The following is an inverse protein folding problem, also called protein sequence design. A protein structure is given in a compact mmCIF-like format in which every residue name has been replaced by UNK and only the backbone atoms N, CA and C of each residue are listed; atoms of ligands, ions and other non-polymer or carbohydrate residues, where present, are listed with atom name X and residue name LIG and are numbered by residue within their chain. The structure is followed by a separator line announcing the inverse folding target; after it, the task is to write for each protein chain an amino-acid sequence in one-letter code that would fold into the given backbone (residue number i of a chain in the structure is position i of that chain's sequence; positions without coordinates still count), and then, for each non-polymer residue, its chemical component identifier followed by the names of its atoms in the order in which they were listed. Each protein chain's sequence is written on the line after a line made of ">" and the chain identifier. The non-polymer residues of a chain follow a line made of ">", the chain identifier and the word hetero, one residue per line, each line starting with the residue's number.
data_IF_261220754635
#
_entry.id   IF_261220754635
#
_cell.length_a   1.000
_cell.length_b   1.000
_cell.length_c   1.000
_cell.angle_alpha   90.00
_cell.angle_beta   90.00
_cell.angle_gamma   90.00
#
_symmetry.space_group_name_H-M   'P 1'
#
loop_
_entity.id
_entity.type
_entity.pdbx_description
1 polymer ?
#
# COMPACT_ATOMS: atom_id res chain seq x y z
N UNK A 1 15.50 -13.49 27.09
CA UNK A 1 14.71 -14.00 26.25
C UNK A 1 14.38 -14.91 26.80
N UNK A 2 13.18 -15.55 27.07
CA UNK A 2 12.80 -16.87 27.27
C UNK A 2 12.43 -17.72 26.40
N UNK A 3 13.43 -18.42 26.04
CA UNK A 3 13.57 -19.80 24.69
C UNK A 3 12.28 -20.81 25.60
N UNK A 4 11.94 -20.41 26.38
CA UNK A 4 11.02 -22.17 26.60
C UNK A 4 9.51 -21.36 26.52
N UNK A 5 9.08 -20.21 26.40
CA UNK A 5 7.98 -19.65 25.76
C UNK A 5 7.83 -19.60 23.91
N UNK A 6 9.06 -19.42 23.77
CA UNK A 6 9.15 -19.24 22.02
C UNK A 6 9.01 -21.12 21.77
N UNK A 7 9.23 -22.13 22.30
CA UNK A 7 9.09 -23.31 21.86
C UNK A 7 7.54 -23.95 22.24
N UNK A 8 6.91 -23.54 23.15
CA UNK A 8 5.79 -23.90 23.04
C UNK A 8 4.63 -23.17 22.50
N UNK A 9 5.49 -22.50 21.42
CA UNK A 9 4.06 -21.77 20.90
C UNK A 9 4.33 -22.10 19.27
N UNK A 10 5.78 -21.81 18.99
CA UNK A 10 6.38 -21.65 17.81
C UNK A 10 7.36 -22.75 17.32
N UNK A 11 7.18 -23.70 16.43
CA UNK A 11 8.64 -24.80 16.20
C UNK A 11 9.66 -23.89 15.64
N UNK A 12 10.98 -24.01 15.13
CA UNK A 12 11.70 -23.92 14.46
C UNK A 12 11.44 -23.65 12.99
N UNK A 13 10.83 -24.85 12.30
CA UNK A 13 10.16 -24.87 11.43
C UNK A 13 9.23 -23.59 11.16
N UNK A 14 8.46 -23.23 11.91
CA UNK A 14 7.32 -22.41 11.81
C UNK A 14 7.78 -20.64 11.86
N UNK A 15 8.87 -20.78 12.37
CA UNK A 15 9.52 -19.08 12.03
C UNK A 15 9.96 -19.05 11.28
N UNK A 16 10.76 -20.39 10.50
CA UNK A 16 11.53 -20.27 9.20
C UNK A 16 10.13 -20.28 8.02
N UNK A 17 9.20 -20.45 8.23
CA UNK A 17 7.98 -20.60 7.52
C UNK A 17 7.27 -19.22 7.39
N UNK A 18 7.01 -18.21 8.87
CA UNK A 18 6.53 -17.06 8.55
C UNK A 18 7.54 -16.11 7.96
N UNK A 19 8.57 -16.04 8.25
CA UNK A 19 9.90 -14.99 7.21
C UNK A 19 9.26 -15.49 5.55
N UNK A 20 9.13 -16.11 5.27
CA UNK A 20 8.64 -16.47 3.84
C UNK A 20 7.40 -15.76 3.44
N UNK A 21 6.54 -15.51 4.44
CA UNK A 21 5.04 -14.71 4.55
C UNK A 21 5.05 -13.13 4.18
N UNK A 22 4.23 -13.07 3.54
CA UNK A 22 3.67 -11.47 2.86
C UNK A 22 3.00 -11.28 4.62
N UNK A 23 3.36 -9.89 4.43
CA UNK A 23 2.14 -9.57 5.77
C UNK A 23 0.78 -9.89 5.80
N UNK A 24 -0.03 -9.94 5.07
CA UNK A 24 -1.05 -10.64 5.31
C UNK A 24 -1.03 -11.91 5.90
N UNK A 25 -0.37 -13.01 4.91
CA UNK A 25 -0.23 -14.15 5.52
C UNK A 25 0.31 -14.27 6.62
N UNK A 26 1.08 -13.57 7.37
CA UNK A 26 1.84 -13.68 8.06
C UNK A 26 0.68 -13.74 9.57
N UNK A 27 0.11 -12.39 9.65
CA UNK A 27 -1.02 -11.50 10.21
C UNK A 27 -1.90 -13.02 10.33
N UNK A 28 -2.77 -13.71 9.54
CA UNK A 28 -3.74 -14.64 9.19
C UNK A 28 -2.99 -15.41 10.48
N UNK A 29 -2.02 -16.06 9.75
CA UNK A 29 -1.36 -17.49 10.46
C UNK A 29 -0.90 -17.24 11.94
N UNK A 30 -0.83 -15.93 12.65
CA UNK A 30 -0.48 -15.79 14.17
C UNK A 30 -2.22 -15.40 14.24
N UNK A 31 -2.80 -15.12 13.81
CA UNK A 31 -4.25 -15.23 14.34
C UNK A 31 -4.58 -16.43 14.56
N UNK A 32 -4.59 -17.57 13.63
CA UNK A 32 -4.95 -18.83 13.44
C UNK A 32 -4.49 -19.30 15.01
N UNK A 33 -2.89 -19.10 15.07
CA UNK A 33 -2.21 -20.00 15.90
C UNK A 33 -3.27 -19.13 17.63
N UNK A 34 -2.74 -17.89 17.87
CA UNK A 34 -3.95 -17.33 18.89
C UNK A 34 -4.83 -18.21 19.17
N UNK A 35 -5.96 -18.17 18.00
CA UNK A 35 -7.40 -18.90 18.12
C UNK A 35 -7.28 -19.96 18.86
N UNK A 36 -5.69 -21.39 18.16
CA UNK A 36 -6.17 -22.29 18.62
C UNK A 36 -5.32 -22.49 20.10
N UNK A 37 -4.52 -21.62 20.74
CA UNK A 37 -4.15 -21.74 21.70
C UNK A 37 -5.13 -21.13 22.93
N UNK A 38 -6.21 -20.55 22.37
CA UNK A 38 -7.02 -19.89 23.41
C UNK A 38 -6.66 -18.62 24.42
N UNK A 39 -7.12 -18.88 25.66
CA UNK A 39 -6.89 -17.89 26.42
C UNK A 39 -5.36 -17.66 27.09
N UNK A 40 -5.18 -16.64 26.55
CA UNK A 40 -3.89 -15.73 26.84
C UNK A 40 -2.88 -15.51 25.17
N UNK A 41 -3.41 -16.51 24.19
CA UNK A 41 -2.67 -16.59 22.94
C UNK A 41 -2.26 -15.24 22.34
N UNK A 42 -2.71 -14.74 22.52
CA UNK A 42 -2.59 -13.02 22.23
C UNK A 42 -1.26 -12.77 22.71
N UNK A 43 -1.20 -12.74 23.70
CA UNK A 43 0.24 -12.51 25.04
C UNK A 43 0.91 -13.36 24.38
N UNK A 44 0.98 -14.42 24.51
CA UNK A 44 1.53 -15.13 24.16
C UNK A 44 2.51 -15.15 23.00
N UNK A 45 1.73 -15.20 21.79
CA UNK A 45 1.91 -14.91 20.32
C UNK A 45 2.55 -13.53 19.93
N UNK A 46 2.48 -12.89 20.58
CA UNK A 46 3.30 -11.48 20.59
C UNK A 46 4.58 -11.54 21.31
N UNK A 47 4.63 -12.31 22.57
CA UNK A 47 6.11 -12.10 23.40
C UNK A 47 7.03 -13.05 22.45
N UNK A 48 6.65 -13.91 21.78
CA UNK A 48 7.36 -15.12 20.64
C UNK A 48 7.90 -14.12 19.78
N UNK A 49 7.29 -13.67 19.26
CA UNK A 49 6.97 -13.02 17.50
C UNK A 49 7.58 -11.74 17.08
N UNK A 50 7.76 -10.84 18.61
CA UNK A 50 7.59 -9.35 18.57
C UNK A 50 6.15 -8.73 17.73
N UNK A 51 5.05 -9.65 17.46
CA UNK A 51 3.78 -8.74 16.47
C UNK A 51 3.17 -7.86 17.64
N UNK A 52 2.79 -6.69 16.92
CA UNK A 52 1.65 -6.07 17.61
C UNK A 52 0.40 -6.68 18.08
N UNK A 53 -0.35 -6.89 19.33
CA UNK A 53 -1.62 -7.27 19.49
C UNK A 53 -2.87 -6.32 18.55
N UNK A 54 -2.53 -5.34 17.99
CA UNK A 54 -3.47 -4.99 16.72
C UNK A 54 -3.33 -5.40 15.58
N UNK A 55 -1.99 -6.06 15.02
CA UNK A 55 -2.31 -6.80 13.86
C UNK A 55 -3.14 -8.26 14.23
N UNK A 56 -2.53 -8.71 15.33
CA UNK A 56 -3.17 -9.81 15.80
C UNK A 56 -4.95 -10.36 15.95
N UNK A 57 -5.28 -9.05 16.53
CA UNK A 57 -6.77 -8.36 16.54
C UNK A 57 -7.11 -8.55 15.35
N UNK A 58 -6.46 -7.77 14.34
CA UNK A 58 -6.78 -7.36 12.95
C UNK A 58 -6.80 -9.01 12.18
N UNK A 59 -5.90 -9.78 12.42
CA UNK A 59 -6.05 -11.29 11.60
C UNK A 59 -7.41 -11.58 12.07
N UNK A 60 -7.34 -11.41 13.39
CA UNK A 60 -8.66 -12.52 14.06
C UNK A 60 -10.17 -11.88 13.60
N UNK A 61 -9.83 -10.25 13.33
CA UNK A 61 -11.45 -10.06 12.50
C UNK A 61 -11.44 -10.42 11.27
N UNK A 62 -10.42 -10.65 10.22
CA UNK A 62 -10.21 -10.91 8.96
C UNK A 62 -10.56 -12.55 8.76
N UNK A 63 -10.43 -13.14 9.67
CA UNK A 63 -10.98 -14.82 9.30
C UNK A 63 -11.94 -15.02 9.73
N UNK A 64 -12.55 -14.27 10.80
CA UNK A 64 -14.05 -13.96 11.27
C UNK A 64 -14.95 -13.35 9.88
N UNK A 65 -14.84 -12.76 8.64
CA UNK A 65 -15.18 -12.58 7.73
C UNK A 65 -15.57 -11.25 7.36
N UNK A 66 -15.26 -10.80 8.67
CA UNK A 66 -15.33 -8.89 8.73
C UNK A 66 -14.54 -8.21 8.15
N UNK A 67 -14.07 -8.78 7.02
CA UNK A 67 -12.62 -7.55 5.83
C UNK A 67 -13.19 -8.89 4.78
N UNK A 68 -13.33 -8.21 3.54
CA UNK A 68 -13.27 -8.91 2.25
C UNK A 68 -12.05 -8.11 1.69
N UNK A 69 -11.71 -8.77 1.00
CA UNK A 69 -10.32 -8.54 0.18
C UNK A 69 -10.24 -9.06 -1.06
N UNK A 70 -10.17 -8.07 -1.93
CA UNK A 70 -10.00 -8.37 -3.74
C UNK A 70 -8.90 -9.31 -3.75
N UNK A 71 -8.63 -10.28 -4.82
CA UNK A 71 -8.22 -11.18 -4.70
C UNK A 71 -6.48 -10.67 -5.36
N UNK A 72 -5.63 -11.02 -4.49
CA UNK A 72 -3.97 -10.51 -5.12
C UNK A 72 -3.56 -9.07 -3.86
N UNK A 73 -4.79 -8.64 -3.30
CA UNK A 73 -4.53 -7.67 -2.40
C UNK A 73 -3.99 -7.81 -0.84
N UNK A 74 -2.96 -7.56 -0.58
CA UNK A 74 -2.69 -8.09 0.76
C UNK A 74 -2.89 -6.76 1.77
N UNK A 75 -3.50 -5.81 1.29
CA UNK A 75 -4.26 -4.85 1.98
C UNK A 75 -5.72 -4.70 2.05
N UNK A 76 -6.70 -4.00 2.68
CA UNK A 76 -7.88 -3.37 2.22
C UNK A 76 -7.49 -1.78 1.44
N UNK A 77 -8.64 -1.92 0.67
CA UNK A 77 -9.02 -0.50 -0.50
C UNK A 77 -9.21 0.72 0.72
N UNK A 78 -7.70 1.43 -0.17
CA UNK A 78 -7.32 2.64 1.36
C UNK A 78 -6.69 2.29 2.53
N UNK A 79 -6.33 1.28 2.87
CA UNK A 79 -5.41 0.59 3.63
C UNK A 79 -3.66 0.89 3.57
N UNK A 80 -3.58 1.28 2.47
CA UNK A 80 -1.96 1.95 1.91
C UNK A 80 -1.84 3.34 2.72
N UNK A 81 -0.41 3.58 1.61
CA UNK A 81 -0.15 5.36 1.77
C UNK A 81 -1.42 6.07 0.98
N UNK A 82 -1.69 6.88 1.78
CA UNK A 82 -2.94 7.73 0.92
C UNK A 82 -1.82 7.91 -0.59
N UNK A 83 -2.73 8.06 -1.61
CA UNK A 83 -2.38 8.54 -2.69
C UNK A 83 -1.94 10.31 -2.73
N UNK A 84 -0.50 10.13 -3.18
CA UNK A 84 -0.10 11.43 -3.53
C UNK A 84 -0.84 12.59 -3.75
N UNK A 85 -2.07 12.22 -4.66
CA UNK A 85 -2.61 12.93 -5.61
C UNK A 85 -3.88 13.15 -4.91
N UNK A 86 -4.33 12.74 -3.38
CA UNK A 86 -5.21 12.88 -2.34
C UNK A 86 -4.96 13.74 -1.81
N UNK A 87 -3.20 13.78 -1.56
CA UNK A 87 -3.29 14.29 -0.41
C UNK A 87 -2.68 15.98 -0.94
N UNK A 88 -2.25 16.05 -2.21
CA UNK A 88 -1.61 17.28 -2.87
C UNK A 88 -2.64 17.98 -4.11
N UNK A 89 -4.18 18.04 -4.32
CA UNK A 89 -5.19 18.48 -5.22
C UNK A 89 -4.46 19.29 -6.07
N UNK A 90 -3.69 20.59 -5.40
CA UNK A 90 -3.07 21.10 -6.05
C UNK A 90 -1.91 21.07 -7.19
N UNK A 91 -1.56 19.69 -7.51
CA UNK A 91 -0.97 18.86 -8.13
C UNK A 91 -1.43 18.69 -9.73
N UNK A 92 -3.04 18.60 -9.56
CA UNK A 92 -3.58 18.30 -10.83
C UNK A 92 -3.89 20.08 -11.60
N UNK A 93 -4.47 20.88 -10.64
CA UNK A 93 -4.43 21.58 -11.22
C UNK A 93 -3.36 22.38 -11.95
N UNK A 94 -2.06 22.31 -11.45
CA UNK A 94 -0.59 22.77 -12.09
C UNK A 94 -0.47 21.58 -13.08
N UNK A 95 -1.11 20.50 -13.04
CA UNK A 95 -0.67 19.66 -14.13
C UNK A 95 -2.18 20.16 -15.76
N UNK A 96 -3.32 20.43 -15.08
CA UNK A 96 -4.18 20.90 -15.78
C UNK A 96 -3.97 22.29 -16.71
N UNK A 97 -2.83 23.73 -15.70
CA UNK A 97 -2.26 24.32 -16.16
C UNK A 97 -1.06 24.31 -16.99
N UNK A 98 -0.43 23.50 -17.22
CA UNK A 98 0.82 22.31 -17.85
C UNK A 98 0.01 22.36 -18.93
N UNK A 99 -1.00 21.45 -18.69
CA UNK A 99 -1.33 20.37 -20.26
C UNK A 99 -1.86 21.85 -21.36
N UNK A 100 -3.06 22.63 -20.81
CA UNK A 100 -3.60 23.70 -21.36
C UNK A 100 -2.21 24.97 -22.32
N UNK A 101 -1.49 24.82 -21.81
CA UNK A 101 0.11 25.53 -22.48
C UNK A 101 0.95 24.95 -23.56
N UNK A 102 0.75 23.36 -23.53
CA UNK A 102 1.24 22.98 -24.07
C UNK A 102 0.37 21.30 -24.84
N UNK A 103 -0.85 21.84 -25.02
CA UNK A 103 -1.71 21.03 -25.81
C UNK A 103 -2.14 22.10 -26.88
N UNK A 104 -1.40 21.32 -28.19
CA UNK A 104 -1.72 22.00 -29.41
C UNK A 104 -2.76 20.95 -30.13
N UNK A 105 -3.70 21.46 -30.49
CA UNK A 105 -4.79 20.81 -31.58
C UNK A 105 -4.80 21.41 -32.70
N UNK A 106 -5.37 20.18 -33.87
CA UNK A 106 -5.69 20.49 -35.53
C UNK A 106 -6.40 21.36 -35.39
N UNK A 107 -6.37 22.46 -36.21
CA UNK A 107 -7.27 23.65 -37.04
C UNK A 107 -8.60 23.18 -37.54
N UNK A 108 -7.99 21.98 -37.65
CA UNK A 108 -9.07 21.19 -38.84
C UNK A 108 -10.85 19.79 -37.85
N UNK A 109 -9.59 19.90 -36.66
CA UNK A 109 -10.23 18.25 -35.67
C UNK A 109 -9.78 18.53 -34.30
N UNK A 110 -11.11 19.56 -33.57
CA UNK A 110 -11.20 19.77 -32.36
C UNK A 110 -10.78 18.60 -31.21
N UNK A 111 -10.58 17.29 -31.83
CA UNK A 111 -11.35 15.75 -31.03
C UNK A 111 -9.36 15.76 -30.63
N UNK A 112 -9.04 15.95 -31.80
CA UNK A 112 -6.99 15.83 -32.25
C UNK A 112 -6.49 16.60 -31.01
N UNK A 113 -5.74 16.35 -29.54
CA UNK A 113 -5.40 17.13 -28.93
C UNK A 113 -3.77 16.33 -28.52
N UNK A 114 -3.06 17.07 -28.82
CA UNK A 114 -1.51 16.51 -28.34
C UNK A 114 -0.86 16.57 -27.34
N UNK A 115 -0.03 16.68 -26.43
CA UNK A 115 0.94 17.29 -25.90
C UNK A 115 1.87 16.55 -26.19
N UNK A 116 2.90 17.88 -26.01
CA UNK A 116 4.15 17.69 -26.82
C UNK A 116 5.36 17.42 -25.38
N UNK A 117 4.58 17.42 -24.37
CA UNK A 117 5.95 16.90 -23.28
C UNK A 117 5.71 15.42 -22.57
N UNK A 118 6.89 15.07 -22.86
CA UNK A 118 7.42 13.98 -22.49
C UNK A 118 7.51 13.90 -20.48
N UNK A 119 7.40 12.73 -20.15
CA UNK A 119 7.28 12.43 -18.54
C UNK A 119 8.52 13.18 -17.85
N UNK A 120 9.74 13.45 -18.74
CA UNK A 120 10.55 14.07 -17.98
C UNK A 120 10.33 15.60 -18.07
N UNK A 121 10.33 16.52 -18.75
CA UNK A 121 10.15 17.88 -19.30
C UNK A 121 8.55 17.97 -18.27
N UNK A 122 7.78 17.03 -18.16
CA UNK A 122 6.54 17.54 -17.05
C UNK A 122 7.26 17.29 -15.36
N UNK A 123 8.06 16.54 -15.06
CA UNK A 123 8.70 16.88 -14.37
C UNK A 123 9.51 17.70 -13.28
N UNK A 124 10.37 18.04 -14.49
CA UNK A 124 11.20 19.18 -14.73
C UNK A 124 10.51 20.83 -14.44
N UNK A 125 9.05 20.60 -14.88
CA UNK A 125 8.46 22.22 -14.84
C UNK A 125 7.45 21.74 -13.55
N UNK A 126 7.38 20.66 -13.35
CA UNK A 126 6.93 20.53 -11.51
C UNK A 126 8.05 21.35 -10.13
N UNK A 127 9.04 21.00 -10.70
CA UNK A 127 10.01 21.23 -10.63
C UNK A 127 10.52 22.52 -9.70
N UNK A 128 10.54 23.41 -11.06
CA UNK A 128 10.65 24.50 -11.60
C UNK A 128 9.14 25.39 -10.79
N UNK A 129 8.44 24.65 -10.75
CA UNK A 129 6.99 25.48 -9.97
C UNK A 129 7.19 25.16 -8.61
N UNK A 130 8.52 24.56 -7.77
CA UNK A 130 8.62 24.22 -6.61
C UNK A 130 8.22 23.08 -5.80
N UNK A 131 7.68 22.30 -7.03
CA UNK A 131 7.01 21.06 -6.27
C UNK A 131 7.30 19.48 -6.73
N UNK A 132 7.88 18.52 -6.59
CA UNK A 132 8.63 17.30 -6.75
C UNK A 132 7.56 16.52 -6.67
N UNK A 133 7.92 15.61 -7.99
CA UNK A 133 6.87 14.47 -8.56
C UNK A 133 7.47 13.25 -8.91
N UNK A 134 7.16 11.72 -8.95
CA UNK A 134 7.60 11.03 -9.30
C UNK A 134 7.88 10.45 -10.96
N UNK A 135 7.98 10.13 -11.71
CA UNK A 135 7.68 9.41 -13.32
C UNK A 135 6.30 8.97 -12.97
N UNK A 136 6.18 8.20 -11.86
CA UNK A 136 5.19 7.23 -11.92
C UNK A 136 3.74 7.82 -11.58
N UNK A 137 3.63 9.01 -11.01
CA UNK A 137 3.14 10.12 -10.75
C UNK A 137 2.34 10.71 -11.99
N UNK A 138 3.53 11.85 -12.85
CA UNK A 138 3.23 12.18 -14.25
C UNK A 138 3.05 11.09 -14.75
N UNK A 139 3.60 9.70 -15.05
CA UNK A 139 2.09 8.81 -16.09
C UNK A 139 0.66 8.65 -15.66
N UNK A 140 0.84 9.05 -14.20
CA UNK A 140 -1.14 8.35 -13.44
C UNK A 140 -1.43 9.79 -14.00
N UNK A 141 -1.53 10.41 -13.68
CA UNK A 141 -1.57 11.73 -14.25
C UNK A 141 -2.00 12.17 -15.79
N UNK A 142 -1.32 11.44 -17.33
CA UNK A 142 -1.28 11.44 -18.41
C UNK A 142 -2.31 10.07 -18.55
N UNK A 143 -2.62 9.28 -17.97
CA UNK A 143 -3.76 8.29 -18.19
C UNK A 143 -4.94 8.28 -17.73
N UNK A 144 -4.67 9.72 -16.77
CA UNK A 144 -6.33 9.82 -16.08
C UNK A 144 -7.06 10.63 -16.73
#
# INVERSE_FOLDING_TARGET
>A
MNTKILSEVFSETDLTYIQQLDERQRRLYCATRTINIGKHGVATVCASIHISKNTIYRGIRELNGKTILSSGTVRIAGGGRKAILDEHPEYLVLFDEIVQKHMAGLPQDDSVRWLDLSVAQIIQIFKEHGKSISPYIARKMLKS
#
